data_IF_758770389237
#
_entry.id   IF_758770389237
#
_cell.length_a   1.000
_cell.length_b   1.000
_cell.length_c   1.000
_cell.angle_alpha   90.00
_cell.angle_beta   90.00
_cell.angle_gamma   90.00
#
_symmetry.space_group_name_H-M   'P 1'
#
loop_
_entity.id
_entity.type
_entity.pdbx_description
1 polymer ?
#
# COMPACT_ATOMS: atom_id res chain seq x y z
N UNK A 1 -3.86 -81.21 19.58
CA UNK A 1 -4.97 -80.31 20.42
C UNK A 1 -4.16 -78.69 20.61
N UNK A 2 -4.64 -78.37 19.74
CA UNK A 2 -4.23 -76.76 19.42
C UNK A 2 -4.31 -75.42 20.71
N UNK A 3 -3.21 -74.67 20.13
CA UNK A 3 -3.89 -72.76 20.48
C UNK A 3 -4.18 -72.31 19.51
N UNK A 4 -5.14 -71.12 19.62
CA UNK A 4 -5.28 -70.42 18.91
C UNK A 4 -4.50 -69.30 17.90
N UNK A 5 -4.81 -68.45 16.73
CA UNK A 5 -4.83 -67.46 16.45
C UNK A 5 -5.04 -66.34 16.84
N UNK A 6 -4.39 -65.86 17.34
CA UNK A 6 -4.48 -64.13 18.16
C UNK A 6 -4.38 -63.25 16.71
N UNK A 7 -5.95 -62.63 16.53
CA UNK A 7 -5.50 -61.27 15.68
C UNK A 7 -4.98 -60.44 16.63
N UNK A 8 -4.28 -59.82 15.87
CA UNK A 8 -3.18 -58.80 16.11
C UNK A 8 -3.57 -57.83 15.23
N UNK A 9 -4.90 -56.65 15.75
CA UNK A 9 -5.50 -55.41 15.38
C UNK A 9 -4.39 -54.44 15.30
N UNK A 10 -3.87 -54.03 13.82
CA UNK A 10 -2.79 -53.34 13.68
C UNK A 10 -3.66 -51.66 13.71
N UNK A 11 -3.68 -51.00 14.97
CA UNK A 11 -4.00 -49.85 14.63
C UNK A 11 -3.48 -48.63 14.00
N UNK A 12 -3.60 -48.33 13.13
CA UNK A 12 -2.94 -47.22 12.09
C UNK A 12 -3.38 -45.78 12.79
N UNK A 13 -2.55 -45.65 13.54
CA UNK A 13 -2.44 -44.31 13.97
C UNK A 13 -1.99 -43.00 12.80
N UNK A 14 -3.19 -43.28 12.01
CA UNK A 14 -2.89 -41.76 10.65
C UNK A 14 -2.67 -40.45 11.62
N UNK A 15 -1.93 -39.89 11.55
CA UNK A 15 -1.26 -38.61 12.03
C UNK A 15 -2.36 -37.71 10.72
N UNK A 16 -3.41 -37.05 11.90
CA UNK A 16 -4.31 -36.24 11.50
C UNK A 16 -3.32 -35.14 11.00
N UNK A 17 -2.93 -34.36 9.89
CA UNK A 17 -1.79 -33.32 9.37
C UNK A 17 -3.60 -32.32 9.43
N UNK A 18 -3.31 -31.56 10.61
CA UNK A 18 -3.83 -29.92 10.77
C UNK A 18 -2.79 -29.26 9.76
N UNK A 19 -4.07 -29.40 8.30
CA UNK A 19 -3.84 -27.98 7.35
C UNK A 19 -4.26 -27.16 8.51
N UNK A 20 -3.22 -26.50 9.10
CA UNK A 20 -3.23 -25.09 9.09
C UNK A 20 -3.35 -24.37 8.05
N UNK A 21 -4.88 -23.98 7.33
CA UNK A 21 -5.15 -23.18 6.32
C UNK A 21 -4.43 -22.14 6.92
N UNK A 22 -3.31 -20.94 6.79
CA UNK A 22 -3.37 -19.52 6.80
C UNK A 22 -3.86 -19.09 5.91
N UNK A 23 -5.09 -18.66 5.98
CA UNK A 23 -5.60 -18.04 5.11
C UNK A 23 -5.40 -16.31 5.31
N UNK A 24 -4.15 -15.79 4.52
CA UNK A 24 -4.06 -14.66 4.20
C UNK A 24 -5.01 -13.75 4.28
N UNK A 25 -5.01 -12.93 4.93
CA UNK A 25 -6.06 -11.34 4.55
C UNK A 25 -6.08 -10.99 2.83
N UNK A 26 -7.32 -11.03 2.15
CA UNK A 26 -7.01 -10.69 0.75
C UNK A 26 -7.04 -8.86 0.73
N UNK A 27 -6.14 -8.28 0.07
CA UNK A 27 -5.85 -7.12 0.23
C UNK A 27 -6.65 -6.38 -0.93
N UNK A 28 -6.52 -7.03 -1.90
CA UNK A 28 -7.61 -6.17 -3.36
C UNK A 28 -9.00 -6.58 -3.17
N UNK A 29 -9.52 -4.97 -3.55
CA UNK A 29 -10.94 -4.88 -2.81
C UNK A 29 -11.00 -4.74 -1.27
N UNK A 30 -10.27 -5.09 -0.79
CA UNK A 30 -10.41 -4.20 0.65
C UNK A 30 -10.53 -3.06 1.59
N UNK A 31 -11.28 -2.62 1.75
CA UNK A 31 -12.10 -1.46 2.21
C UNK A 31 -11.08 -1.37 3.34
N UNK A 32 -11.05 0.01 3.83
CA UNK A 32 -9.80 0.88 4.84
C UNK A 32 -10.59 0.10 6.16
N UNK A 33 -11.45 -0.35 6.19
CA UNK A 33 -12.43 -0.59 6.93
C UNK A 33 -11.85 -2.02 7.47
N UNK A 34 -11.86 -3.18 6.58
CA UNK A 34 -11.62 -3.97 6.72
C UNK A 34 -10.03 -4.17 6.70
N UNK A 35 -9.24 -3.72 6.43
CA UNK A 35 -7.63 -3.47 6.63
C UNK A 35 -7.61 -2.84 8.38
N UNK A 36 -8.03 -2.12 8.49
CA UNK A 36 -7.99 -1.61 10.08
C UNK A 36 -8.50 -2.98 10.69
N UNK A 37 -9.27 -3.65 10.56
CA UNK A 37 -9.85 -4.77 10.80
C UNK A 37 -8.53 -5.50 11.12
N UNK A 38 -7.83 -5.96 10.62
CA UNK A 38 -6.91 -6.95 9.72
C UNK A 38 -5.79 -6.63 10.40
N UNK A 39 -5.12 -5.42 10.71
CA UNK A 39 -4.19 -4.83 11.39
C UNK A 39 -5.05 -5.09 12.99
N UNK A 40 -5.75 -4.77 13.50
CA UNK A 40 -5.99 -5.22 15.02
C UNK A 40 -5.69 -6.56 15.14
N UNK A 41 -6.36 -7.54 14.47
CA UNK A 41 -6.48 -8.81 14.45
C UNK A 41 -5.11 -9.16 14.29
N UNK A 42 -4.18 -8.83 14.11
CA UNK A 42 -2.45 -8.70 13.89
C UNK A 42 -2.65 -9.91 12.54
N UNK A 43 -3.58 -9.48 11.18
CA UNK A 43 -3.65 -10.75 10.08
C UNK A 43 -2.85 -10.04 9.15
N UNK A 44 -2.47 -8.87 9.32
CA UNK A 44 -1.65 -7.78 8.29
C UNK A 44 -1.23 -6.44 9.33
N UNK A 45 0.26 -6.10 8.59
CA UNK A 45 0.66 -4.87 8.93
C UNK A 45 0.55 -3.95 7.61
N UNK A 46 1.31 -2.71 8.26
CA UNK A 46 1.36 -1.55 7.44
C UNK A 46 2.30 -1.86 6.16
N UNK A 47 3.38 -2.35 6.82
CA UNK A 47 4.60 -3.08 6.13
C UNK A 47 3.60 -3.81 4.87
N UNK A 48 3.42 -5.02 4.78
CA UNK A 48 3.24 -5.90 4.50
C UNK A 48 1.77 -5.23 3.14
N UNK A 49 0.88 -4.31 3.73
CA UNK A 49 0.28 -3.69 2.73
C UNK A 49 1.41 -2.71 2.04
N UNK A 50 1.92 -1.61 2.44
CA UNK A 50 2.79 -0.94 1.69
C UNK A 50 3.18 -1.90 0.15
N UNK A 51 4.44 -3.05 1.00
CA UNK A 51 5.09 -3.87 -0.03
C UNK A 51 4.10 -5.03 -1.15
N UNK A 52 3.55 -5.39 -0.85
CA UNK A 52 1.33 -5.37 -1.83
C UNK A 52 1.82 -4.20 -2.55
N UNK A 53 1.66 -2.99 -2.42
CA UNK A 53 0.70 -1.94 -3.11
C UNK A 53 2.37 -1.38 -4.61
N UNK A 54 3.58 -1.77 -3.12
CA UNK A 54 5.05 -1.08 -3.96
C UNK A 54 5.17 -2.49 -5.45
N UNK A 55 4.74 -3.92 -4.81
CA UNK A 55 4.94 -4.83 -6.08
C UNK A 55 3.96 -4.80 -7.32
N UNK A 56 2.51 -4.64 -6.67
CA UNK A 56 1.83 -4.27 -7.79
C UNK A 56 2.27 -2.75 -9.36
N UNK A 57 2.48 -1.78 -8.02
CA UNK A 57 2.87 -0.97 -8.73
C UNK A 57 4.14 -1.35 -9.88
N UNK A 58 5.39 -1.72 -8.85
CA UNK A 58 6.54 -2.58 -10.13
C UNK A 58 6.13 -3.15 -11.11
N UNK A 59 5.11 -3.83 -10.99
CA UNK A 59 4.49 -5.13 -11.98
C UNK A 59 3.35 -4.38 -13.48
N UNK A 60 2.56 -3.42 -12.84
CA UNK A 60 1.61 -2.86 -13.51
C UNK A 60 2.57 -1.15 -14.25
N UNK A 61 2.57 -0.69 -13.37
CA UNK A 61 3.01 0.65 -13.83
C UNK A 61 3.85 0.84 -15.06
N UNK A 62 4.92 -0.08 -15.58
CA UNK A 62 5.25 -0.31 -17.21
C UNK A 62 4.29 0.01 -18.11
N UNK A 63 3.10 -0.43 -17.90
CA UNK A 63 2.40 -0.58 -18.88
C UNK A 63 1.14 0.64 -18.37
N UNK A 64 0.59 0.39 -17.20
CA UNK A 64 -0.08 1.98 -16.81
C UNK A 64 0.10 3.24 -16.80
N UNK A 65 1.70 3.71 -16.42
CA UNK A 65 2.34 4.67 -15.90
C UNK A 65 1.17 5.80 -15.32
N UNK A 66 0.52 5.05 -14.21
CA UNK A 66 -0.18 5.67 -13.38
C UNK A 66 0.56 6.18 -11.99
N UNK A 67 1.80 6.10 -11.92
CA UNK A 67 2.43 6.61 -10.65
C UNK A 67 3.75 7.20 -11.78
N UNK A 68 3.87 8.64 -10.93
CA UNK A 68 4.82 9.02 -11.24
C UNK A 68 6.35 8.78 -10.76
N UNK A 69 5.85 8.62 -9.17
CA UNK A 69 7.09 8.87 -7.72
C UNK A 69 6.74 8.07 -7.20
N UNK A 70 7.58 6.86 -6.51
CA UNK A 70 6.99 6.06 -5.10
C UNK A 70 8.04 6.78 -3.99
N UNK A 71 7.40 7.54 -3.10
CA UNK A 71 8.19 7.18 -1.36
C UNK A 71 9.33 6.47 -0.97
N UNK A 72 10.76 7.17 -1.48
CA UNK A 72 11.43 5.93 -0.91
C UNK A 72 11.60 5.81 1.07
N UNK A 73 10.88 6.59 1.22
CA UNK A 73 10.28 6.46 3.00
C UNK A 73 9.46 5.88 3.23
N UNK A 74 8.19 5.12 2.44
CA UNK A 74 7.19 4.22 2.22
C UNK A 74 7.40 2.94 3.42
N UNK A 75 8.30 2.49 3.26
CA UNK A 75 8.48 1.44 3.77
C UNK A 75 8.76 2.10 4.77
N UNK A 76 9.64 2.86 5.85
CA UNK A 76 10.12 3.28 6.96
C UNK A 76 8.86 3.79 7.35
N UNK A 77 8.34 4.86 7.05
CA UNK A 77 6.62 5.00 7.59
C UNK A 77 5.78 3.96 8.03
N UNK A 78 5.53 2.88 7.50
CA UNK A 78 5.26 1.75 7.55
C UNK A 78 5.55 0.88 8.70
N UNK A 79 6.02 1.17 8.89
CA UNK A 79 7.34 0.11 9.47
C UNK A 79 6.97 1.53 11.18
N UNK A 80 6.97 2.55 11.39
CA UNK A 80 6.87 3.05 12.23
C UNK A 80 4.82 2.99 12.50
N UNK A 81 4.33 3.13 11.62
CA UNK A 81 3.09 3.16 11.80
C UNK A 81 2.61 1.92 12.66
N UNK A 82 3.31 0.26 12.22
CA UNK A 82 3.42 -0.49 12.81
C UNK A 82 3.30 -0.22 14.59
N UNK A 83 4.54 -0.11 14.77
CA UNK A 83 5.38 -0.08 15.94
C UNK A 83 4.46 1.08 16.78
N UNK A 84 3.75 2.13 16.47
CA UNK A 84 2.64 3.11 17.27
C UNK A 84 2.12 2.05 17.54
N UNK A 85 1.26 1.42 16.41
CA UNK A 85 0.11 0.55 16.77
C UNK A 85 0.35 -0.32 18.22
N UNK A 86 1.56 -1.32 18.01
CA UNK A 86 2.10 -2.13 19.17
C UNK A 86 1.67 -1.04 20.68
N UNK A 87 2.72 0.15 20.76
CA UNK A 87 2.72 0.85 21.52
C UNK A 87 1.54 1.60 22.16
N UNK A 88 0.42 1.39 21.38
CA UNK A 88 -0.74 1.96 21.82
C UNK A 88 -1.81 0.69 21.68
N UNK A 89 -1.03 -0.89 21.90
CA UNK A 89 -2.31 -1.52 21.99
C UNK A 89 -3.36 -2.07 21.23
N UNK A 90 -3.05 -0.91 19.76
CA UNK A 90 -4.40 -1.13 18.93
C UNK A 90 -4.89 0.32 18.92
N UNK A 91 -5.26 0.82 19.54
CA UNK A 91 -5.97 2.05 20.16
C UNK A 91 -5.71 3.10 19.10
N UNK A 92 -4.59 3.15 18.18
CA UNK A 92 -4.00 4.63 17.18
C UNK A 92 -4.99 3.42 15.92
N UNK A 93 -5.08 2.33 15.48
CA UNK A 93 -6.29 1.74 14.69
C UNK A 93 -7.42 2.34 13.95
N UNK A 94 -7.02 3.78 13.92
CA UNK A 94 -8.70 4.05 13.52
C UNK A 94 -8.34 4.69 12.40
N UNK A 95 -9.53 5.66 11.66
CA UNK A 95 -9.12 6.09 10.31
C UNK A 95 -7.96 5.59 9.02
N UNK A 96 -7.34 6.74 9.34
CA UNK A 96 -6.02 6.26 7.90
C UNK A 96 -4.53 6.02 8.25
N UNK A 97 -4.59 5.66 9.74
CA UNK A 97 -3.23 5.30 10.75
C UNK A 97 -2.60 3.92 10.01
N UNK A 98 -1.92 4.20 9.57
CA UNK A 98 -1.05 2.79 8.74
C UNK A 98 -1.26 2.58 7.24
N UNK A 99 -2.41 3.48 6.74
CA UNK A 99 -2.98 3.14 5.63
C UNK A 99 -2.20 4.09 4.15
N UNK A 100 -1.76 3.28 2.94
CA UNK A 100 -1.19 3.89 1.90
C UNK A 100 -2.09 4.62 1.18
N UNK A 101 -1.50 5.95 0.69
CA UNK A 101 -1.97 6.54 -0.09
C UNK A 101 -1.55 7.30 -0.93
N UNK A 102 -1.66 7.32 -2.04
CA UNK A 102 -1.49 8.24 -3.44
C UNK A 102 -1.87 9.35 -3.75
N UNK A 103 -0.90 10.52 -4.17
CA UNK A 103 -1.60 11.88 -4.55
C UNK A 103 -1.48 12.16 -5.68
N UNK A 104 -2.16 12.70 -5.92
CA UNK A 104 -2.15 14.04 -7.67
C UNK A 104 -1.00 14.37 -7.56
N UNK A 105 0.02 14.33 -8.86
CA UNK A 105 1.44 15.43 -9.08
C UNK A 105 1.08 16.45 -8.90
N UNK A 106 0.44 17.12 -8.71
CA UNK A 106 0.21 18.71 -8.70
C UNK A 106 -0.04 18.89 -7.05
N UNK A 107 -0.23 18.05 -5.92
CA UNK A 107 -0.61 18.06 -4.80
C UNK A 107 1.03 18.25 -3.89
N UNK A 108 1.34 19.31 -3.44
CA UNK A 108 2.48 20.03 -2.77
C UNK A 108 2.81 19.13 -1.50
N UNK A 109 4.00 18.06 -1.16
CA UNK A 109 4.69 17.77 -0.29
C UNK A 109 6.13 18.73 0.05
N UNK A 110 6.33 18.80 1.42
CA UNK A 110 7.16 19.19 1.76
C UNK A 110 8.26 18.31 2.11
N UNK A 111 9.01 17.28 1.01
CA UNK A 111 9.70 16.07 1.47
C UNK A 111 10.74 15.47 0.32
N UNK A 112 11.03 14.51 -0.04
CA UNK A 112 12.06 14.18 -1.30
C UNK A 112 10.88 13.68 -2.59
N UNK A 113 9.52 13.83 -2.65
CA UNK A 113 9.01 14.06 -3.91
C UNK A 113 8.82 15.06 -4.41
N UNK A 114 8.64 14.94 -5.53
CA UNK A 114 8.48 16.02 -6.90
C UNK A 114 6.85 16.54 -6.68
N UNK A 115 6.65 17.63 -6.71
CA UNK A 115 5.54 18.20 -7.05
C UNK A 115 5.57 19.12 -8.32
N UNK A 116 5.36 18.62 -9.49
CA UNK A 116 5.93 18.77 -10.86
C UNK A 116 4.23 19.12 -12.07
N UNK A 117 3.47 18.93 -11.58
CA UNK A 117 1.92 19.18 -12.22
C UNK A 117 2.29 18.74 -13.48
N UNK A 118 2.98 17.78 -13.95
CA UNK A 118 3.07 16.75 -14.88
C UNK A 118 4.39 17.88 -16.04
N UNK A 119 5.10 18.52 -15.57
CA UNK A 119 5.50 19.70 -16.19
C UNK A 119 7.51 19.54 -15.91
N UNK A 120 8.09 19.25 -16.74
CA UNK A 120 9.12 19.20 -16.26
C UNK A 120 10.20 20.31 -16.11
N UNK A 121 9.36 21.78 -16.02
CA UNK A 121 9.54 22.99 -15.69
C UNK A 121 10.08 23.65 -14.19
N UNK A 122 8.90 22.61 -13.34
CA UNK A 122 8.90 21.87 -11.95
C UNK A 122 9.56 21.08 -11.15
N UNK A 123 10.56 20.05 -12.22
CA UNK A 123 11.27 19.15 -11.69
C UNK A 123 12.06 19.68 -10.99
N UNK A 124 12.65 18.72 -9.66
CA UNK A 124 13.54 19.41 -8.47
C UNK A 124 13.21 21.04 -8.01
N UNK A 125 11.94 21.11 -8.18
CA UNK A 125 11.07 22.37 -7.26
C UNK A 125 11.15 21.76 -5.96
N UNK A 126 11.49 23.19 -5.06
CA UNK A 126 11.49 22.77 -3.71
C UNK A 126 9.83 23.58 -3.07
N UNK A 127 8.76 23.01 -2.65
CA UNK A 127 8.01 23.76 -2.08
C UNK A 127 8.34 23.99 -0.74
N UNK A 128 7.61 25.15 -0.51
CA UNK A 128 7.66 25.86 1.12
C UNK A 128 7.40 24.84 1.94
N UNK A 129 6.21 24.13 2.28
CA UNK A 129 5.20 23.29 2.77
C UNK A 129 4.37 22.32 2.19
N UNK A 130 3.85 21.12 2.89
CA UNK A 130 2.79 20.25 2.49
C UNK A 130 1.63 21.32 2.20
N UNK A 131 0.74 20.84 1.49
CA UNK A 131 -0.20 21.03 0.96
C UNK A 131 -1.63 21.04 2.31
N UNK A 132 -1.97 21.90 2.97
CA UNK A 132 -3.52 21.49 3.83
C UNK A 132 -3.62 20.08 4.25
N UNK A 133 -4.36 19.44 2.87
CA UNK A 133 -4.65 18.13 2.90
C UNK A 133 -3.70 17.34 2.93
N UNK A 134 -2.41 17.20 2.57
CA UNK A 134 -1.50 16.26 3.16
C UNK A 134 -1.18 16.38 4.78
N UNK A 135 -0.47 17.30 5.17
CA UNK A 135 -0.76 17.56 6.72
C UNK A 135 -1.63 17.03 7.28
N UNK A 136 -2.91 17.47 7.21
CA UNK A 136 -4.09 16.32 7.45
C UNK A 136 -4.09 15.01 7.58
N UNK A 137 -3.82 14.34 6.69
CA UNK A 137 -3.54 12.80 5.94
C UNK A 137 -2.31 12.39 6.92
N UNK A 138 -1.16 13.14 6.89
CA UNK A 138 0.36 12.99 7.96
C UNK A 138 -0.24 12.62 9.20
N UNK A 139 -1.06 13.87 9.87
CA UNK A 139 -1.41 13.56 10.94
C UNK A 139 -2.81 12.91 11.47
N UNK A 140 -3.34 12.14 10.49
CA UNK A 140 -3.95 11.35 10.68
C UNK A 140 -3.01 9.63 10.36
N UNK A 141 -2.17 9.61 10.69
CA UNK A 141 -0.92 8.49 10.34
C UNK A 141 -0.95 7.75 8.94
N UNK A 142 -1.78 8.48 7.93
CA UNK A 142 -1.54 8.23 6.54
C UNK A 142 -0.36 7.56 5.79
N UNK A 143 0.43 7.18 5.29
CA UNK A 143 1.27 6.85 4.56
C UNK A 143 1.47 7.51 3.52
N UNK A 144 2.77 8.32 2.95
CA UNK A 144 2.23 8.75 1.34
C UNK A 144 3.17 7.86 0.31
N UNK A 145 2.68 7.39 -0.32
CA UNK A 145 3.20 6.15 -0.85
C UNK A 145 4.09 6.57 -2.58
N UNK A 146 3.73 7.38 -2.66
CA UNK A 146 3.96 8.83 -4.01
C UNK A 146 2.75 9.59 -4.84
N UNK A 147 3.30 9.91 -5.57
CA UNK A 147 2.73 10.73 -6.93
C UNK A 147 2.22 9.96 -7.74
N UNK A 148 0.93 10.45 -7.94
CA UNK A 148 -0.30 9.52 -8.96
C UNK A 148 -0.12 10.69 -10.41
N UNK A 149 0.35 10.04 -11.64
CA UNK A 149 -0.07 10.31 -12.67
C UNK A 149 -1.17 11.42 -12.92
N UNK A 150 -1.17 12.44 -13.97
CA UNK A 150 -2.01 13.78 -14.23
C UNK A 150 -1.73 14.26 -15.51
N UNK A 151 -3.23 14.80 -15.93
CA UNK A 151 -2.78 14.95 -17.36
C UNK A 151 -2.24 16.65 -16.99
N UNK A 152 -1.15 17.42 -17.49
CA UNK A 152 0.18 18.46 -17.42
C UNK A 152 -0.90 19.85 -16.95
N UNK A 153 -0.41 20.39 -16.27
CA UNK A 153 -1.34 21.93 -15.70
C UNK A 153 -2.81 21.55 -15.33
N UNK A 154 -3.12 20.16 -14.80
CA UNK A 154 -4.59 19.64 -15.10
C UNK A 154 -5.63 20.21 -15.89
N UNK A 155 -4.86 19.50 -17.28
CA UNK A 155 -5.61 20.02 -18.72
C UNK A 155 -5.94 21.29 -19.05
N UNK A 156 -5.31 22.08 -18.53
CA UNK A 156 -5.39 23.96 -18.93
C UNK A 156 -3.85 24.15 -19.54
N UNK A 157 -3.66 23.12 -20.30
CA UNK A 157 -2.57 23.19 -21.15
C UNK A 157 -2.83 23.73 -22.74
N UNK A 158 -3.62 22.74 -23.30
CA UNK A 158 -4.00 22.85 -24.77
C UNK A 158 -5.49 22.25 -24.90
N UNK A 159 -6.14 22.41 -25.81
CA UNK A 159 -7.76 21.63 -25.96
C UNK A 159 -7.31 20.45 -26.99
N UNK A 160 -5.79 20.19 -27.54
CA UNK A 160 -5.48 18.87 -28.41
C UNK A 160 -4.67 18.15 -27.61
N UNK A 161 -4.70 18.14 -26.25
CA UNK A 161 -3.61 17.37 -25.45
C UNK A 161 -4.59 16.24 -24.89
N UNK A 162 -4.15 14.63 -25.08
CA UNK A 162 -4.79 13.37 -24.86
C UNK A 162 -4.86 13.52 -23.31
N UNK A 163 -5.60 12.87 -22.78
CA UNK A 163 -6.67 13.23 -21.12
C UNK A 163 -5.24 12.59 -20.76
N UNK A 164 -4.57 13.19 -19.49
CA UNK A 164 -3.71 11.99 -18.92
C UNK A 164 -2.09 12.07 -19.12
N UNK A 165 -1.81 13.01 -20.24
CA UNK A 165 -0.42 13.18 -20.76
C UNK A 165 0.34 14.31 -20.11
N UNK A 166 1.45 13.44 -19.81
CA UNK A 166 2.45 14.33 -19.05
C UNK A 166 3.75 14.66 -19.64
N UNK A 167 4.45 15.64 -19.74
CA UNK A 167 6.00 15.20 -20.21
C UNK A 167 7.30 14.44 -19.03
N UNK A 168 6.40 14.08 -17.54
CA UNK A 168 7.05 13.23 -16.85
C UNK A 168 6.64 11.80 -17.14
N UNK A 169 5.47 11.07 -17.01
CA UNK A 169 5.06 10.04 -16.79
C UNK A 169 4.31 9.56 -18.16
N UNK A 170 4.05 10.23 -19.71
CA UNK A 170 3.82 10.16 -20.36
C UNK A 170 2.70 9.68 -20.58
N UNK A 171 2.15 8.63 -21.38
CA UNK A 171 0.29 8.97 -21.83
C UNK A 171 0.20 7.93 -20.51
N UNK A 172 -0.73 8.00 -19.73
CA UNK A 172 -1.50 6.92 -18.87
C UNK A 172 -2.48 6.16 -19.91
N UNK A 173 -2.80 4.58 -19.25
CA UNK A 173 -3.53 3.72 -20.03
C UNK A 173 -5.15 3.97 -19.05
#
# INVERSE_FOLDING_TARGET
MGPSPRLVALLIFSPLHLLSLSFGFEIKEATVSQIQQAFKRKELTSRDLVEFYLREIKGLNPLLRAVLEVNPGALDQADEADKEREATYGDCAEGLHGIPVLLKGNIATRDWLNTTAGSLALLGSVVPRDAGVVRRLRAAGAIILGKASMSKWAEFRSLKTPMGCNAIGGQPK
#
